data_IF_951747472854
#
_entry.id   IF_951747472854
#
_cell.length_a   1.000
_cell.length_b   1.000
_cell.length_c   1.000
_cell.angle_alpha   90.00
_cell.angle_beta   90.00
_cell.angle_gamma   90.00
#
_symmetry.space_group_name_H-M   'P 1'
#
loop_
_entity.id
_entity.type
_entity.pdbx_description
1 polymer ?
#
# COMPACT_ATOMS: atom_id res chain seq x y z
N UNK A 1 2.58 -5.47 2.49
CA UNK A 1 2.64 -4.72 3.23
C UNK A 1 3.72 -4.02 2.86
N UNK A 2 4.90 -4.43 2.75
CA UNK A 2 6.00 -3.83 2.45
C UNK A 2 5.97 -3.33 1.33
N UNK A 3 5.13 -3.17 -0.10
CA UNK A 3 5.28 -2.37 -1.03
C UNK A 3 4.48 -1.36 -0.49
N UNK A 4 3.72 -1.12 0.14
CA UNK A 4 2.98 -0.12 0.86
C UNK A 4 4.25 1.00 1.28
N UNK A 5 4.79 0.12 2.83
CA UNK A 5 5.64 0.89 3.24
C UNK A 5 6.95 1.51 2.46
N UNK A 6 7.24 0.72 1.36
CA UNK A 6 8.02 1.01 0.49
C UNK A 6 8.07 2.55 -0.06
N UNK A 7 6.72 2.55 -1.17
CA UNK A 7 5.68 3.55 -2.03
C UNK A 7 5.84 4.60 -1.67
N UNK A 8 5.07 4.54 0.14
CA UNK A 8 4.62 5.49 1.00
C UNK A 8 6.04 6.51 1.54
N UNK A 9 7.12 5.03 1.52
CA UNK A 9 8.40 6.00 2.70
C UNK A 9 8.14 5.84 4.24
N UNK A 10 7.13 4.87 4.50
CA UNK A 10 6.83 4.89 5.94
C UNK A 10 7.00 3.88 6.66
N UNK A 11 7.18 3.90 7.89
CA UNK A 11 7.49 2.54 8.43
C UNK A 11 6.51 1.70 10.34
N UNK A 12 6.77 0.71 10.25
CA UNK A 12 5.70 0.37 11.34
C UNK A 12 6.37 -1.02 12.24
N UNK A 13 5.88 -1.01 13.59
CA UNK A 13 6.17 -2.09 14.20
C UNK A 13 5.03 -3.25 14.80
N UNK A 14 4.30 -3.10 13.65
CA UNK A 14 3.35 -4.41 13.60
C UNK A 14 4.15 -5.73 13.41
N UNK A 15 5.14 -5.76 12.32
CA UNK A 15 5.59 -7.32 12.60
C UNK A 15 7.05 -7.20 13.34
N UNK A 16 7.52 -8.08 14.11
CA UNK A 16 8.19 -8.70 14.59
C UNK A 16 9.48 -8.72 13.76
N UNK A 17 10.58 -8.08 13.82
CA UNK A 17 11.72 -7.83 13.22
C UNK A 17 11.42 -7.27 11.66
N UNK A 18 10.93 -7.09 11.33
CA UNK A 18 10.33 -6.36 9.77
C UNK A 18 9.32 -4.81 10.14
N UNK A 19 10.24 -3.31 9.42
CA UNK A 19 9.28 -2.34 10.07
C UNK A 19 8.31 -2.00 9.69
N UNK A 20 7.23 -3.28 9.47
CA UNK A 20 6.23 -2.87 9.00
C UNK A 20 4.72 -2.78 8.80
N UNK A 21 4.05 -1.35 8.92
CA UNK A 21 2.44 -0.68 9.09
C UNK A 21 1.59 -1.62 8.22
N UNK A 22 0.98 -2.44 8.64
CA UNK A 22 -0.09 -3.61 8.70
C UNK A 22 -1.42 -2.28 8.26
N UNK A 23 -1.38 -1.91 6.93
CA UNK A 23 -2.36 -1.66 6.24
C UNK A 23 -2.87 -1.71 5.26
N UNK A 24 -3.68 -1.28 4.20
CA UNK A 24 -3.93 -1.55 2.41
C UNK A 24 -3.75 -0.35 2.11
N UNK A 25 -3.73 0.05 0.83
CA UNK A 25 -3.63 0.72 0.04
C UNK A 25 -4.39 0.82 -1.44
N UNK A 26 -5.19 1.70 -2.39
CA UNK A 26 -5.70 1.66 -3.09
C UNK A 26 -4.84 2.62 -4.11
N UNK A 27 -4.20 2.47 -5.24
CA UNK A 27 -3.79 3.47 -6.10
C UNK A 27 -4.32 3.92 -7.24
N UNK A 28 -4.97 5.08 -7.48
CA UNK A 28 -4.96 5.49 -8.88
C UNK A 28 -4.75 6.16 -9.88
N UNK A 29 -5.11 6.10 -10.94
CA UNK A 29 -4.64 6.51 -12.39
C UNK A 29 -3.85 7.99 -12.10
N UNK A 30 -4.51 9.06 -11.64
CA UNK A 30 -4.74 10.30 -11.71
C UNK A 30 -3.49 10.66 -10.68
N UNK A 31 -2.37 9.52 -9.88
CA UNK A 31 -1.65 9.32 -8.88
C UNK A 31 -2.04 9.89 -7.64
N UNK A 32 -3.59 9.98 -7.27
CA UNK A 32 -4.13 10.03 -6.19
C UNK A 32 -3.84 8.50 -5.30
N UNK A 33 -3.95 8.17 -4.00
CA UNK A 33 -3.73 7.10 -3.03
C UNK A 33 -4.58 7.37 -2.00
N UNK A 34 -5.21 5.98 -1.62
CA UNK A 34 -5.69 5.84 0.01
C UNK A 34 -5.70 4.97 0.33
N UNK A 35 -5.05 5.24 1.93
CA UNK A 35 -4.14 4.21 2.36
C UNK A 35 -5.23 4.41 3.63
N UNK A 36 -5.34 3.12 3.76
CA UNK A 36 -6.47 2.36 4.81
C UNK A 36 -5.82 2.00 5.98
N UNK A 37 -5.65 2.69 7.47
CA UNK A 37 -4.40 2.29 8.41
C UNK A 37 -5.22 2.71 9.55
N UNK A 38 -4.76 1.98 10.48
CA UNK A 38 -5.53 2.38 12.71
C UNK A 38 -4.49 3.84 12.43
N UNK A 39 -5.55 4.65 12.54
CA UNK A 39 -5.01 5.82 13.33
C UNK A 39 -3.83 6.58 14.23
N UNK A 40 -4.11 5.39 15.13
CA UNK A 40 -3.32 5.54 16.32
C UNK A 40 -1.63 5.43 15.85
N UNK A 41 -1.42 4.99 14.92
CA UNK A 41 -0.48 4.62 14.12
C UNK A 41 0.34 5.92 13.28
N UNK A 42 -0.47 6.73 13.29
CA UNK A 42 -0.24 8.40 12.81
C UNK A 42 0.17 9.32 13.05
N UNK A 43 1.09 9.75 13.81
CA UNK A 43 1.98 10.99 14.45
C UNK A 43 1.44 12.24 13.07
N UNK A 44 2.48 13.20 13.61
CA UNK A 44 2.05 14.17 13.11
C UNK A 44 2.97 14.33 12.10
N UNK A 45 3.93 13.61 12.20
CA UNK A 45 5.50 13.82 11.02
C UNK A 45 4.50 12.67 9.94
N UNK A 46 4.07 11.37 10.35
CA UNK A 46 3.54 10.85 9.18
C UNK A 46 2.66 11.52 8.41
N UNK A 47 1.69 12.06 9.09
CA UNK A 47 0.74 13.00 8.52
C UNK A 47 1.33 13.82 7.45
N UNK A 48 2.25 14.61 7.89
CA UNK A 48 2.84 15.55 7.38
C UNK A 48 3.40 15.61 6.34
N UNK A 49 4.39 14.17 6.13
CA UNK A 49 5.21 13.60 5.08
C UNK A 49 4.34 12.75 4.23
N UNK A 50 3.08 12.16 4.24
CA UNK A 50 1.68 11.40 3.62
C UNK A 50 1.02 13.26 2.37
N UNK A 51 0.88 14.05 3.07
CA UNK A 51 0.33 15.42 2.93
C UNK A 51 -1.27 15.63 1.99
N UNK A 52 -1.19 15.94 0.91
CA UNK A 52 -2.61 16.01 0.62
C UNK A 52 -2.91 14.71 -0.75
N UNK A 53 -2.06 14.13 -1.04
CA UNK A 53 -1.49 13.15 -1.90
C UNK A 53 -2.32 12.03 -1.79
N UNK A 54 -2.26 11.98 -0.19
CA UNK A 54 -2.43 10.30 0.39
C UNK A 54 -4.02 10.62 1.18
N UNK A 55 -4.73 9.72 0.86
CA UNK A 55 -5.89 9.93 1.68
C UNK A 55 -6.02 9.07 2.38
N UNK A 56 -6.15 9.34 3.94
CA UNK A 56 -6.08 8.64 5.40
C UNK A 56 -7.58 8.07 5.43
N UNK A 57 -7.36 6.96 5.72
CA UNK A 57 -8.43 6.28 6.34
C UNK A 57 -8.35 5.28 6.85
N UNK A 58 -9.81 5.11 8.34
CA UNK A 58 -9.57 4.10 8.97
C UNK A 58 -9.62 2.54 8.08
N UNK A 59 -9.20 1.23 8.92
CA UNK A 59 -9.15 0.06 7.78
C UNK A 59 -10.09 -0.52 8.01
N UNK A 60 -11.43 -0.20 8.29
CA UNK A 60 -12.86 -0.58 8.24
C UNK A 60 -13.27 -0.18 7.33
N UNK A 61 -12.94 0.91 6.52
CA UNK A 61 -13.74 1.48 5.61
C UNK A 61 -12.71 1.00 4.30
N UNK A 62 -12.09 0.31 4.30
CA UNK A 62 -11.38 -0.56 2.78
C UNK A 62 -12.53 -1.48 2.30
N UNK A 63 -13.60 -1.68 3.10
CA UNK A 63 -14.57 -2.57 2.30
C UNK A 63 -15.66 -2.03 1.09
N UNK A 64 -16.32 -0.55 2.43
CA UNK A 64 -17.41 0.21 1.21
C UNK A 64 -15.98 0.98 -0.16
N UNK A 65 -15.16 1.11 -0.23
CA UNK A 65 -14.31 1.65 -0.65
C UNK A 65 -14.03 0.70 -2.06
N UNK A 66 -13.87 -0.55 -1.67
CA UNK A 66 -14.24 -1.63 -2.67
C UNK A 66 -15.34 -1.97 -3.44
N UNK A 67 -16.61 -1.87 -2.56
CA UNK A 67 -18.06 -2.01 -3.11
C UNK A 67 -18.17 -0.24 -3.73
N UNK A 68 -17.77 0.59 -3.59
CA UNK A 68 -17.51 1.91 -4.45
C UNK A 68 -16.93 1.88 -5.68
N UNK A 69 -15.91 1.13 -5.96
CA UNK A 69 -15.12 0.37 -6.87
C UNK A 69 -16.06 -0.26 -7.73
N UNK A 70 -15.98 -0.99 -7.55
CA UNK A 70 -17.46 -2.31 -7.83
C UNK A 70 -18.50 -1.33 -8.82
N UNK A 71 -19.36 -0.93 -8.13
CA UNK A 71 -20.91 -0.17 -8.41
C UNK A 71 -19.97 0.84 -9.51
N UNK A 72 -18.91 1.30 -9.26
CA UNK A 72 -19.02 2.19 -10.42
C UNK A 72 -18.28 1.56 -12.23
N UNK A 73 -18.18 0.25 -11.71
CA UNK A 73 -17.92 -0.53 -13.11
C UNK A 73 -16.37 -0.70 -13.01
N UNK A 74 -15.61 -0.20 -12.26
CA UNK A 74 -13.94 0.09 -12.41
C UNK A 74 -13.12 -1.33 -13.11
N UNK A 75 -11.93 -1.18 -13.71
CA UNK A 75 -10.87 -2.27 -13.85
C UNK A 75 -10.54 -2.20 -12.18
N UNK A 76 -9.56 -3.05 -11.85
CA UNK A 76 -9.09 -3.13 -10.51
C UNK A 76 -8.29 -4.04 -10.71
N UNK A 77 -6.69 -3.55 -11.09
CA UNK A 77 -5.92 -4.43 -10.64
C UNK A 77 -5.36 -5.37 -9.26
N UNK A 78 -5.10 -6.65 -9.21
CA UNK A 78 -5.02 -7.23 -8.69
C UNK A 78 -4.10 -8.54 -8.54
N UNK A 79 -2.74 -8.18 -7.61
CA UNK A 79 -2.13 -9.57 -7.54
C UNK A 79 -2.13 -10.61 -7.10
N UNK A 80 -2.59 -11.77 -7.80
CA UNK A 80 -3.01 -13.04 -7.14
C UNK A 80 -1.64 -13.83 -6.59
N UNK A 81 -1.01 -13.31 -5.53
CA UNK A 81 0.14 -13.89 -5.15
C UNK A 81 0.67 -13.22 -3.81
N UNK A 82 0.10 -11.63 -3.81
CA UNK A 82 0.28 -10.86 -2.58
C UNK A 82 -1.08 -10.49 -1.98
N UNK A 83 -1.80 -10.15 -2.94
CA UNK A 83 -2.91 -10.00 -2.11
C UNK A 83 -3.82 -10.72 -1.75
N UNK A 84 -5.00 -10.52 -0.59
CA UNK A 84 -6.12 -10.70 0.09
C UNK A 84 -7.21 -11.43 -0.88
N UNK A 85 -7.58 -13.03 -1.10
CA UNK A 85 -8.57 -13.12 -1.58
C UNK A 85 -9.67 -12.89 -1.47
N UNK A 86 -9.99 -12.50 -0.31
CA UNK A 86 -11.21 -11.41 -0.25
C UNK A 86 -11.38 -10.24 -0.84
N UNK A 87 -10.40 -9.57 -1.04
CA UNK A 87 -10.25 -8.20 -1.67
C UNK A 87 -10.65 -8.75 -2.91
N UNK A 88 -10.34 -9.74 -3.75
CA UNK A 88 -10.74 -10.16 -5.03
C UNK A 88 -12.13 -10.63 -5.34
N UNK A 89 -12.58 -10.90 -4.22
CA UNK A 89 -13.81 -11.88 -4.00
C UNK A 89 -14.90 -10.24 -3.89
N UNK A 90 -14.86 -9.35 -3.01
CA UNK A 90 -15.22 -8.33 -2.86
C UNK A 90 -15.72 -7.38 -3.84
N UNK A 91 -14.65 -7.37 -4.57
CA UNK A 91 -14.51 -6.30 -5.95
C UNK A 91 -15.57 -6.81 -6.78
N UNK A 92 -15.58 -8.18 -7.32
CA UNK A 92 -16.24 -9.48 -8.12
C UNK A 92 -17.73 -8.99 -7.69
N UNK A 93 -17.78 -9.64 -6.41
CA UNK A 93 -19.37 -9.42 -5.91
C UNK A 93 -19.92 -7.77 -6.25
N UNK A 94 -19.39 -6.53 -6.24
CA UNK A 94 -19.40 -5.61 -6.40
C UNK A 94 -19.97 -5.17 -7.34
N UNK A 95 -19.18 -5.57 -8.61
CA UNK A 95 -19.05 -5.89 -10.15
C UNK A 95 -18.22 -5.41 -10.89
N UNK A 96 -16.65 -5.04 -10.26
CA UNK A 96 -15.90 -4.57 -10.60
C UNK A 96 -15.26 -5.34 -11.72
N UNK A 97 -14.50 -4.92 -12.41
CA UNK A 97 -13.50 -5.81 -13.40
C UNK A 97 -12.20 -6.15 -12.81
N UNK A 98 -12.11 -7.35 -12.39
CA UNK A 98 -10.69 -7.55 -11.15
C UNK A 98 -9.90 -8.00 -12.76
N UNK A 99 -8.98 -7.31 -13.00
CA UNK A 99 -7.40 -7.26 -13.52
C UNK A 99 -6.68 -7.79 -12.90
N UNK A 100 -5.96 -9.35 -13.46
CA UNK A 100 -4.73 -10.07 -12.22
C UNK A 100 -3.52 -9.45 -13.34
N UNK A 101 -2.51 -9.45 -12.34
CA UNK A 101 -1.24 -8.36 -12.87
C UNK A 101 -0.19 -8.32 -11.35
N UNK A 102 0.84 -8.70 -11.57
CA UNK A 102 1.63 -8.42 -10.41
C UNK A 102 1.70 -7.00 -9.75
N UNK A 103 1.81 -7.06 -8.33
CA UNK A 103 2.00 -5.38 -7.83
C UNK A 103 3.23 -4.30 -8.67
N UNK A 104 2.60 -3.46 -9.28
CA UNK A 104 3.69 -2.31 -10.13
C UNK A 104 4.69 -2.04 -8.99
N UNK A 105 4.61 -2.32 -7.56
CA UNK A 105 5.79 -1.69 -6.61
C UNK A 105 7.03 -2.69 -6.10
N UNK A 106 6.66 -4.34 -7.15
CA UNK A 106 7.49 -5.23 -7.32
C UNK A 106 8.90 -5.20 -7.72
N UNK A 107 8.84 -4.64 -8.82
CA UNK A 107 10.18 -4.37 -9.94
C UNK A 107 10.64 -3.12 -9.76
N UNK A 108 9.95 -1.62 -9.00
CA UNK A 108 10.96 -0.67 -8.83
C UNK A 108 11.63 -0.83 -7.36
N UNK A 109 11.05 -1.72 -6.67
CA UNK A 109 11.61 -2.01 -5.22
C UNK A 109 13.22 -3.17 -5.19
N UNK A 110 12.37 -3.72 -6.08
CA UNK A 110 13.82 -4.57 -6.41
C UNK A 110 15.09 -4.49 -7.20
N UNK A 111 14.89 -3.07 -7.69
CA UNK A 111 16.24 -2.05 -8.31
C UNK A 111 16.65 -0.94 -7.20
N UNK A 112 17.46 -1.44 -6.64
CA UNK A 112 18.08 -0.17 -5.56
C UNK A 112 18.72 0.92 -6.22
N UNK A 113 18.36 2.19 -5.83
CA UNK A 113 18.70 3.40 -6.37
C UNK A 113 20.13 3.81 -5.33
N UNK A 114 21.10 4.79 -5.79
CA UNK A 114 22.51 4.61 -5.41
C UNK A 114 22.34 5.28 -3.61
N UNK A 115 20.87 6.03 -3.54
CA UNK A 115 20.53 6.35 -1.82
C UNK A 115 20.64 4.55 -0.84
N UNK A 116 19.50 4.28 -1.34
CA UNK A 116 19.24 2.88 -1.13
C UNK A 116 20.73 1.75 -0.73
N UNK A 117 21.21 1.74 -1.86
CA UNK A 117 22.62 0.96 -2.22
C UNK A 117 23.28 1.70 -0.92
N UNK A 118 23.81 3.07 -0.97
CA UNK A 118 24.46 3.42 0.38
C UNK A 118 24.25 3.46 1.58
N UNK A 119 22.60 4.05 2.28
CA UNK A 119 22.35 3.25 3.28
C UNK A 119 22.95 1.68 3.60
N UNK A 120 22.70 0.57 2.38
CA UNK A 120 22.75 -0.29 2.50
C UNK A 120 23.79 -0.94 3.09
N UNK A 121 25.11 -0.23 2.38
CA UNK A 121 26.40 -0.22 2.67
C UNK A 121 26.52 0.36 4.28
N UNK A 122 25.93 1.35 4.79
CA UNK A 122 26.50 2.13 5.78
C UNK A 122 25.59 1.05 7.17
N UNK A 123 24.68 0.83 6.44
CA UNK A 123 23.98 -0.57 7.79
C UNK A 123 25.18 -1.17 7.67
N UNK A 124 26.00 -2.63 6.72
CA UNK A 124 26.55 -3.29 6.53
C UNK A 124 28.10 -2.68 7.63
N UNK A 125 28.31 -1.80 7.31
CA UNK A 125 29.40 -0.67 7.72
C UNK A 125 29.05 -1.31 9.27
N UNK A 126 28.04 -1.03 10.23
CA UNK A 126 27.43 -0.76 11.12
C UNK A 126 27.51 -2.34 12.19
N UNK A 127 26.92 -2.85 11.52
CA UNK A 127 26.79 -4.79 11.85
C UNK A 127 28.18 -4.84 12.12
#
# INVERSE_FOLDING_TARGET
PDSIAWLFNIRGSDVPHTPLPLSFALLHEDGHAELFIDERKLDGEVRAHLGNVVTLRPRDELGPALDTLGQAGKTVLVDPATCASWIDARLKAAGAEVKRGQDPCELPKAIKNEAEVAGTRAAHLRD
#
